data_IF_735178486866
#
_entry.id   IF_735178486866
#
_cell.length_a   1.000
_cell.length_b   1.000
_cell.length_c   1.000
_cell.angle_alpha   90.00
_cell.angle_beta   90.00
_cell.angle_gamma   90.00
#
_symmetry.space_group_name_H-M   'P 1'
#
loop_
_entity.id
_entity.type
_entity.pdbx_description
1 polymer ?
#
# COMPACT_ATOMS: atom_id res chain seq x y z
N UNK A 1 8.35 -7.33 27.61
CA UNK A 1 6.42 -7.33 27.23
C UNK A 1 6.04 -8.71 28.02
N UNK A 2 5.31 -8.64 29.17
CA UNK A 2 5.04 -9.47 29.56
C UNK A 2 4.01 -10.58 29.07
N UNK A 3 3.75 -11.98 29.20
CA UNK A 3 2.76 -12.79 28.27
C UNK A 3 1.62 -12.50 28.40
N UNK A 4 1.05 -11.21 29.23
CA UNK A 4 -0.22 -11.32 29.21
C UNK A 4 -0.29 -9.91 27.81
N UNK A 5 1.11 -9.14 27.69
CA UNK A 5 0.88 -8.28 27.08
C UNK A 5 0.99 -8.29 25.68
N UNK A 6 1.86 -9.80 25.28
CA UNK A 6 1.42 -10.42 24.14
C UNK A 6 0.00 -11.06 23.44
N UNK A 7 -0.58 -11.67 24.50
CA UNK A 7 -1.82 -11.99 24.07
C UNK A 7 -3.19 -10.71 23.97
N UNK A 8 -3.05 -9.74 24.87
CA UNK A 8 -3.55 -8.47 24.23
C UNK A 8 -2.85 -7.80 22.96
N UNK A 9 -2.27 -7.93 22.60
CA UNK A 9 -1.49 -7.47 21.39
C UNK A 9 -2.12 -8.36 20.37
N UNK A 10 -2.07 -9.72 20.15
CA UNK A 10 -2.63 -10.86 19.40
C UNK A 10 -4.26 -10.27 19.00
N UNK A 11 -4.66 -9.59 19.98
CA UNK A 11 -6.29 -10.20 19.51
C UNK A 11 -6.72 -8.14 19.39
N UNK A 12 -5.91 -7.44 19.45
CA UNK A 12 -6.45 -6.05 18.97
C UNK A 12 -6.77 -5.68 17.69
N UNK A 13 -6.17 -6.37 16.37
CA UNK A 13 -7.07 -6.79 15.51
C UNK A 13 -8.06 -7.40 15.07
N UNK A 14 -8.91 -8.27 16.17
CA UNK A 14 -9.80 -9.54 15.97
C UNK A 14 -10.85 -8.84 14.94
N UNK A 15 -11.56 -8.91 13.99
CA UNK A 15 -12.97 -8.89 13.78
C UNK A 15 -12.55 -7.21 12.57
N UNK A 16 -11.38 -6.90 12.31
CA UNK A 16 -11.01 -5.51 11.76
C UNK A 16 -10.54 -6.26 10.49
N UNK A 17 -10.49 -5.64 9.23
CA UNK A 17 -10.05 -5.55 7.88
C UNK A 17 -8.93 -4.69 7.50
N UNK A 18 -7.81 -5.30 7.34
CA UNK A 18 -6.52 -4.29 6.46
C UNK A 18 -6.32 -4.86 5.03
N UNK A 19 -6.66 -3.52 4.11
CA UNK A 19 -6.08 -3.75 2.71
C UNK A 19 -4.20 -3.01 2.79
N UNK A 20 -3.36 -3.51 1.96
CA UNK A 20 -2.63 -3.40 1.17
C UNK A 20 -2.29 -3.16 -0.05
N UNK A 21 -1.44 -2.12 -0.43
CA UNK A 21 -1.76 -1.63 -2.30
C UNK A 21 -0.53 -1.19 -2.17
N UNK A 22 0.31 -1.05 -3.47
CA UNK A 22 1.77 -0.53 -3.87
C UNK A 22 1.23 0.75 -5.00
N UNK A 23 1.57 1.47 -5.08
CA UNK A 23 1.25 2.94 -5.98
C UNK A 23 1.98 3.33 -6.05
N UNK A 24 2.41 3.88 -7.69
CA UNK A 24 3.58 5.02 -8.16
C UNK A 24 4.54 4.18 -8.77
N UNK A 25 5.77 4.84 -8.40
CA UNK A 25 6.22 4.07 -8.99
C UNK A 25 7.44 3.19 -7.99
N UNK A 26 7.94 1.26 -8.67
CA UNK A 26 8.27 1.09 -7.81
C UNK A 26 9.54 1.46 -7.20
N UNK A 27 9.90 0.75 -5.77
CA UNK A 27 11.04 0.76 -5.34
C UNK A 27 11.41 -0.08 -4.54
N UNK A 28 12.65 -0.87 -4.50
CA UNK A 28 13.20 -1.64 -3.64
C UNK A 28 12.83 -1.62 -1.76
N UNK A 29 12.57 -2.54 -1.87
CA UNK A 29 11.88 -2.80 -0.42
C UNK A 29 10.70 -3.06 -0.28
N UNK A 30 9.73 -2.43 -1.19
CA UNK A 30 8.14 -2.54 -1.42
C UNK A 30 7.28 -3.60 -0.54
N UNK A 31 8.33 -4.92 -1.11
CA UNK A 31 7.93 -5.83 -1.10
C UNK A 31 8.19 -6.74 0.36
N UNK A 32 8.94 -6.03 1.53
CA UNK A 32 9.36 -6.11 2.53
C UNK A 32 8.12 -5.48 3.56
N UNK A 33 7.68 -4.21 3.04
CA UNK A 33 6.63 -3.57 3.67
C UNK A 33 5.56 -4.30 3.46
N UNK A 34 5.32 -4.86 2.42
CA UNK A 34 3.71 -5.50 2.23
C UNK A 34 3.73 -6.66 2.81
N UNK A 35 4.83 -7.37 3.59
CA UNK A 35 4.98 -8.63 4.29
C UNK A 35 5.22 -8.42 5.24
N UNK A 36 5.97 -7.14 5.87
CA UNK A 36 5.60 -6.54 7.26
C UNK A 36 4.54 -6.42 7.58
N UNK A 37 3.63 -5.21 6.95
CA UNK A 37 1.97 -5.25 7.26
C UNK A 37 1.05 -6.54 6.97
N UNK A 38 1.37 -7.23 6.07
CA UNK A 38 0.30 -8.72 6.36
C UNK A 38 0.68 -9.84 7.04
N UNK A 39 1.75 -9.50 7.44
CA UNK A 39 2.75 -10.39 9.08
C UNK A 39 2.29 -10.16 10.67
N UNK A 40 2.06 -8.66 10.51
CA UNK A 40 1.67 -8.00 11.32
C UNK A 40 0.00 -7.85 11.75
N UNK A 41 -0.66 -7.67 10.70
CA UNK A 41 -1.91 -7.50 10.80
C UNK A 41 -2.51 -9.18 10.80
N UNK A 42 -2.11 -10.07 10.22
CA UNK A 42 -2.77 -11.34 10.89
C UNK A 42 -2.17 -11.54 12.37
N UNK A 43 -1.13 -11.15 12.59
CA UNK A 43 -0.39 -11.82 13.93
C UNK A 43 -1.00 -10.95 14.93
N UNK A 44 -1.46 -9.89 15.15
CA UNK A 44 -2.52 -9.15 15.74
C UNK A 44 -4.33 -10.03 15.36
N UNK A 45 -4.36 -10.59 14.68
CA UNK A 45 -5.85 -10.84 14.67
C UNK A 45 -7.04 -10.86 13.16
N UNK A 46 -5.93 -9.50 12.79
CA UNK A 46 -6.86 -8.89 11.18
C UNK A 46 -6.80 -9.68 10.10
N UNK A 47 -7.86 -9.44 9.13
CA UNK A 47 -7.77 -10.19 8.40
C UNK A 47 -7.05 -8.87 7.30
N UNK A 48 -5.98 -9.57 6.34
CA UNK A 48 -5.06 -8.89 5.74
C UNK A 48 -5.85 -9.19 4.35
N UNK A 49 -6.09 -7.84 3.31
CA UNK A 49 -6.31 -8.25 2.20
C UNK A 49 -4.93 -7.56 1.28
N UNK A 50 -4.42 -8.28 0.13
CA UNK A 50 -3.21 -7.18 -0.98
C UNK A 50 -4.51 -7.32 -2.31
N UNK A 51 -3.96 -5.92 -2.61
CA UNK A 51 -4.68 -5.49 -3.54
C UNK A 51 -3.35 -5.27 -4.60
N UNK A 52 -3.81 -5.69 -5.67
CA UNK A 52 -3.10 -6.02 -7.06
C UNK A 52 -3.04 -4.97 -7.43
N UNK A 53 -2.25 -4.35 -8.47
CA UNK A 53 -2.45 -2.98 -9.50
C UNK A 53 -2.41 -1.87 -9.19
N UNK A 54 -2.29 -1.94 -7.45
CA UNK A 54 -1.97 -0.28 -6.85
C UNK A 54 -3.70 0.14 -6.57
N UNK A 55 -4.09 1.31 -7.14
CA UNK A 55 -5.57 2.20 -7.46
C UNK A 55 -5.92 1.01 -8.28
N UNK A 56 -5.62 0.71 -9.55
CA UNK A 56 -5.99 0.44 -10.78
C UNK A 56 -7.26 -0.99 -10.33
N UNK A 57 -6.30 -1.84 -9.28
CA UNK A 57 -7.00 -3.24 -8.51
C UNK A 57 -8.38 -2.38 -7.89
N UNK A 58 -8.03 -1.86 -7.32
CA UNK A 58 -8.98 -1.14 -5.66
C UNK A 58 -9.99 -0.86 -7.00
N UNK A 59 -9.97 -0.11 -7.57
CA UNK A 59 -11.33 0.13 -8.69
C UNK A 59 -12.46 -1.12 -9.37
N UNK A 60 -10.97 -1.70 -9.83
CA UNK A 60 -11.65 -3.40 -10.23
C UNK A 60 -12.15 -3.95 -9.26
N UNK A 61 -11.59 -4.36 -8.86
CA UNK A 61 -12.45 -5.03 -7.79
C UNK A 61 -12.19 -6.23 -7.27
N UNK A 62 -12.93 -7.41 -7.44
CA UNK A 62 -13.26 -8.86 -7.58
C UNK A 62 -11.91 -9.39 -7.13
N UNK A 63 -10.92 -10.19 -8.08
CA UNK A 63 -9.93 -10.98 -7.63
C UNK A 63 -8.73 -10.68 -8.02
N UNK A 64 -9.05 -8.99 -8.06
CA UNK A 64 -7.55 -7.75 -7.23
C UNK A 64 -7.97 -7.76 -6.40
N UNK A 65 -8.27 -8.16 -5.12
CA UNK A 65 -8.20 -7.56 -3.80
C UNK A 65 -8.38 -8.68 -3.20
N UNK A 66 -7.49 -9.92 -2.50
CA UNK A 66 -6.93 -11.02 -2.49
C UNK A 66 -6.93 -11.13 -1.11
N UNK A 67 -7.37 -12.09 0.09
CA UNK A 67 -7.11 -12.06 1.77
C UNK A 67 -5.96 -12.91 1.42
N UNK A 68 -5.11 -12.24 1.77
CA UNK A 68 -3.84 -12.55 2.56
C UNK A 68 -3.51 -13.68 4.15
N UNK A 69 -2.95 -15.18 3.54
CA UNK A 69 -2.31 -15.67 4.41
C UNK A 69 -1.09 -15.65 4.47
N UNK A 70 -0.48 -16.61 5.69
CA UNK A 70 1.10 -16.06 6.38
C UNK A 70 1.81 -16.37 5.26
N UNK A 71 0.85 -17.52 4.35
CA UNK A 71 2.32 -18.39 3.18
C UNK A 71 2.27 -17.21 2.38
N UNK A 72 1.29 -16.35 1.65
CA UNK A 72 1.03 -15.19 0.31
C UNK A 72 2.40 -14.05 0.56
N UNK A 73 2.90 -13.73 1.83
CA UNK A 73 3.75 -13.12 1.60
C UNK A 73 5.52 -13.45 2.12
N UNK A 74 5.56 -14.92 1.75
CA UNK A 74 6.69 -15.61 1.81
C UNK A 74 7.80 -15.89 0.55
N UNK A 75 9.11 -15.14 0.69
CA UNK A 75 9.91 -15.72 -0.31
C UNK A 75 9.63 -14.06 -1.20
N UNK A 76 9.44 -13.28 -0.62
CA UNK A 76 9.15 -11.79 -1.18
C UNK A 76 10.26 -10.88 -0.98
N UNK A 77 10.70 -10.78 0.37
CA UNK A 77 11.32 -9.80 0.97
C UNK A 77 13.16 -9.05 0.12
N UNK A 78 13.82 -10.62 -1.03
CA UNK A 78 15.01 -10.30 -1.57
C UNK A 78 14.21 -9.83 -3.24
N UNK A 79 13.26 -9.45 -3.31
CA UNK A 79 12.70 -9.55 -4.26
C UNK A 79 12.64 -8.37 -4.90
N UNK A 80 13.37 -7.85 -6.21
CA UNK A 80 12.76 -6.15 -6.67
C UNK A 80 11.04 -5.93 -6.73
N UNK A 81 11.35 -4.76 -7.18
CA UNK A 81 9.87 -3.78 -7.25
C UNK A 81 8.94 -4.27 -6.14
N UNK A 82 8.13 -5.00 -6.32
CA UNK A 82 6.57 -5.03 -6.01
C UNK A 82 6.05 -6.34 -6.42
N UNK A 83 5.46 -7.41 -5.94
CA UNK A 83 5.11 -8.71 -6.19
C UNK A 83 3.49 -8.30 -6.49
N UNK A 84 2.53 -7.54 -5.62
CA UNK A 84 1.53 -6.98 -6.07
C UNK A 84 1.12 -6.36 -7.28
N UNK A 85 2.49 -5.65 -7.80
CA UNK A 85 1.88 -4.48 -8.66
C UNK A 85 1.75 -2.93 -8.27
N UNK A 86 2.28 -2.18 -9.04
CA UNK A 86 2.03 -0.11 -9.15
C UNK A 86 1.54 0.01 -10.08
N UNK A 87 0.05 -0.73 -11.23
CA UNK A 87 -0.24 0.37 -11.84
C UNK A 87 -0.81 1.39 -11.66
N UNK A 88 -0.62 2.34 -12.93
CA UNK A 88 -0.75 3.83 -12.84
C UNK A 88 -1.98 4.02 -13.19
N UNK A 89 -3.50 4.66 -12.23
CA UNK A 89 -4.40 4.39 -12.40
C UNK A 89 -5.10 5.84 -12.81
N UNK A 90 -5.60 5.95 -13.55
CA UNK A 90 -6.24 7.19 -14.77
C UNK A 90 -8.08 7.44 -14.50
N UNK A 91 -8.33 6.47 -13.96
CA UNK A 91 -9.98 6.09 -13.42
C UNK A 91 -10.07 6.40 -11.83
N UNK A 92 -8.91 6.35 -11.27
CA UNK A 92 -9.32 6.40 -9.62
C UNK A 92 -8.54 8.17 -9.19
N UNK A 93 -8.82 8.89 -10.06
CA UNK A 93 -8.60 10.64 -9.76
C UNK A 93 -10.18 11.04 -10.45
N UNK A 94 -10.99 9.79 -10.49
CA UNK A 94 -12.50 10.56 -11.13
C UNK A 94 -13.10 10.18 -9.71
N UNK A 95 -14.14 10.66 -9.74
CA UNK A 95 -15.26 10.53 -9.03
C UNK A 95 -16.04 9.11 -9.08
N UNK A 96 -16.29 8.87 -9.91
CA UNK A 96 -16.75 7.25 -10.37
C UNK A 96 -15.95 6.37 -9.97
N UNK A 97 -14.45 6.32 -10.32
CA UNK A 97 -13.20 5.50 -9.84
C UNK A 97 -13.24 5.34 -8.20
N UNK A 98 -13.55 6.76 -7.53
CA UNK A 98 -13.32 6.45 -6.29
C UNK A 98 -14.63 5.92 -5.48
N UNK A 99 -15.74 6.11 -6.18
CA UNK A 99 -16.74 5.27 -5.80
C UNK A 99 -17.16 4.12 -6.06
N UNK A 100 -16.59 3.12 -6.87
CA UNK A 100 -15.79 2.28 -7.39
C UNK A 100 -15.40 1.41 -6.13
N UNK A 101 -14.17 2.16 -6.36
CA UNK A 101 -13.30 1.49 -5.37
C UNK A 101 -14.07 1.59 -3.82
N UNK A 102 -14.83 2.39 -3.22
CA UNK A 102 -15.32 2.81 -1.88
C UNK A 102 -16.80 1.48 -1.93
N UNK A 103 -17.12 1.16 -3.34
CA UNK A 103 -17.72 -0.10 -2.76
C UNK A 103 -17.16 -1.80 -2.85
N UNK A 104 -15.93 -1.17 -3.55
CA UNK A 104 -15.43 -2.85 -3.38
C UNK A 104 -14.69 -2.77 -1.99
N UNK A 105 -14.12 -2.01 -1.16
CA UNK A 105 -13.66 -2.00 0.11
C UNK A 105 -14.45 -2.67 0.80
N UNK A 106 -15.80 -1.81 0.91
CA UNK A 106 -17.14 -1.52 1.55
C UNK A 106 -17.84 -3.17 1.64
N UNK A 107 -17.54 -3.45 0.18
CA UNK A 107 -18.12 -5.19 -0.03
C UNK A 107 -17.39 -6.58 0.59
N UNK A 108 -16.14 -6.13 1.01
CA UNK A 108 -15.22 -6.68 1.33
C UNK A 108 -14.81 -6.36 3.03
N UNK A 109 -15.75 -5.45 3.62
CA UNK A 109 -15.62 -5.27 5.17
C UNK A 109 -14.60 -4.31 5.53
N UNK A 110 -13.82 -4.22 4.52
CA UNK A 110 -12.27 -3.46 4.48
C UNK A 110 -12.54 -2.15 5.09
N UNK A 111 -12.19 -1.51 6.33
CA UNK A 111 -12.15 -0.03 6.64
C UNK A 111 -10.61 0.31 6.47
N UNK A 112 -9.88 -0.28 6.76
CA UNK A 112 -8.00 0.34 7.10
C UNK A 112 -7.25 -0.20 5.56
N UNK A 113 -6.56 0.94 5.01
CA UNK A 113 -6.20 1.40 3.80
C UNK A 113 -4.82 0.82 4.24
N UNK A 114 -3.88 0.47 4.09
CA UNK A 114 -2.11 0.78 4.17
C UNK A 114 -2.33 1.27 2.01
N UNK A 115 -1.24 2.27 2.54
CA UNK A 115 -0.90 2.58 1.05
C UNK A 115 0.47 2.81 0.75
N UNK A 116 1.66 2.15 0.21
CA UNK A 116 2.98 2.01 0.04
C UNK A 116 3.10 2.53 -1.64
N UNK A 117 3.70 4.05 -1.60
CA UNK A 117 3.95 4.82 -2.31
C UNK A 117 4.60 6.16 -2.53
N UNK A 118 4.93 7.00 -3.38
CA UNK A 118 5.53 7.78 -4.17
C UNK A 118 4.22 9.49 -2.91
N UNK A 119 4.41 10.26 -2.84
CA UNK A 119 4.12 11.54 -2.89
C UNK A 119 2.01 11.70 -3.59
N UNK A 120 2.29 11.38 -4.81
CA UNK A 120 1.22 11.39 -5.33
C UNK A 120 0.41 10.12 -5.02
N UNK A 121 0.87 8.99 -5.10
CA UNK A 121 0.18 8.07 -4.07
C UNK A 121 -0.50 8.25 -2.80
N UNK A 122 0.08 8.88 -1.61
CA UNK A 122 -0.30 9.11 -0.49
C UNK A 122 -1.08 10.76 -0.58
N UNK A 123 -0.98 11.51 -1.40
CA UNK A 123 -2.44 12.53 -1.20
C UNK A 123 -3.44 11.98 -3.01
N UNK A 124 -3.77 11.25 -2.96
CA UNK A 124 -4.73 10.37 -3.63
C UNK A 124 -5.33 9.49 -2.65
N UNK A 125 -4.82 9.21 -1.23
CA UNK A 125 -5.26 8.18 -0.69
C UNK A 125 -5.69 9.41 0.78
N UNK A 126 -5.01 10.39 0.95
CA UNK A 126 -5.58 11.74 1.62
C UNK A 126 -7.29 11.99 0.97
N UNK A 127 -6.96 12.35 -0.09
CA UNK A 127 -8.51 12.66 -1.03
C UNK A 127 -9.55 11.80 -0.52
N UNK A 128 -9.28 10.41 -0.54
CA UNK A 128 -9.81 9.42 -0.77
C UNK A 128 -10.68 9.21 0.98
N UNK A 129 -9.97 9.49 1.45
CA UNK A 129 -10.69 9.41 3.30
C UNK A 129 -11.06 10.55 3.37
N UNK A 130 -10.87 11.91 3.13
CA UNK A 130 -11.43 12.86 3.08
C UNK A 130 -13.30 13.33 2.92
N UNK A 131 -13.15 12.97 1.21
CA UNK A 131 -14.52 11.97 0.59
C UNK A 131 -15.49 10.87 1.11
N UNK A 132 -14.96 10.10 1.93
CA UNK A 132 -15.22 8.91 2.17
C UNK A 132 -16.92 8.80 2.30
N UNK A 133 -17.34 9.46 3.66
CA UNK A 133 -18.55 9.99 3.65
C UNK A 133 -19.72 10.01 2.65
N UNK A 134 -18.83 10.98 2.00
CA UNK A 134 -20.06 11.77 0.58
C UNK A 134 -19.89 10.58 -0.33
N UNK A 135 -19.13 9.58 -0.78
CA UNK A 135 -18.59 8.45 -1.60
C UNK A 135 -20.28 7.29 -0.78
N UNK A 136 -19.82 7.33 0.56
CA UNK A 136 -20.69 5.85 1.10
C UNK A 136 -22.64 6.78 0.70
N UNK A 137 -22.49 7.99 1.02
CA UNK A 137 -23.99 8.70 1.03
C UNK A 137 -24.12 8.37 -0.60
N UNK A 138 -23.33 8.87 -1.93
CA UNK A 138 -23.97 8.44 -2.92
C UNK A 138 -23.85 6.64 -3.44
N UNK A 139 -23.42 6.27 -2.36
CA UNK A 139 -23.42 4.70 -2.85
C UNK A 139 -24.87 4.20 -2.16
N UNK A 140 -25.06 4.89 -0.85
CA UNK A 140 -26.66 4.27 -0.73
C UNK A 140 -27.34 5.40 -1.61
N UNK A 141 -27.64 5.81 -2.03
CA UNK A 141 -28.80 7.11 -3.02
C UNK A 141 -28.97 6.22 -4.52
N UNK A 142 -27.50 5.56 -4.82
CA UNK A 142 -27.29 4.65 -5.50
C UNK A 142 -28.48 3.14 -5.57
N UNK A 143 -28.36 2.83 -4.39
CA UNK A 143 -28.77 1.58 -4.10
C UNK A 143 -27.87 -0.13 -3.85
N UNK A 144 -26.53 0.93 -4.26
CA UNK A 144 -25.40 -0.01 -3.91
C UNK A 144 -24.90 -0.78 -3.24
N UNK A 145 -25.60 -0.23 -1.83
CA UNK A 145 -24.86 -0.27 -0.57
C UNK A 145 -26.15 -0.05 0.41
N UNK A 146 -26.70 -0.63 1.84
CA UNK A 146 -27.65 -0.39 2.96
C UNK A 146 -27.24 0.57 3.55
N UNK A 147 -27.90 0.98 3.92
CA UNK A 147 -27.45 2.32 5.16
C UNK A 147 -26.61 2.02 6.67
N UNK A 148 -27.78 0.12 6.89
CA UNK A 148 -26.59 -0.07 7.72
C UNK A 148 -25.37 -0.77 7.61
N UNK A 149 -25.10 -1.09 5.80
CA UNK A 149 -23.63 -1.18 6.27
C UNK A 149 -22.89 -0.04 5.65
N UNK A 150 -23.18 1.12 5.03
CA UNK A 150 -22.89 2.59 5.21
C UNK A 150 -22.62 2.87 6.81
N UNK A 151 -23.43 2.59 7.85
CA UNK A 151 -23.34 2.84 8.93
C UNK A 151 -21.86 1.97 9.67
N UNK A 152 -21.80 1.05 9.49
CA UNK A 152 -20.92 -0.39 9.94
C UNK A 152 -19.54 0.35 9.30
N UNK A 153 -19.52 1.00 8.42
CA UNK A 153 -17.83 1.16 7.54
C UNK A 153 -17.74 2.97 7.32
N UNK A 154 -18.43 3.64 8.57
CA UNK A 154 -18.50 4.94 8.36
C UNK A 154 -17.24 5.94 8.17
N UNK A 155 -15.96 5.48 8.55
CA UNK A 155 -14.72 5.43 8.64
C UNK A 155 -13.40 4.83 7.95
N UNK A 156 -13.16 5.62 7.19
CA UNK A 156 -11.76 5.09 6.50
C UNK A 156 -10.70 5.34 7.49
N UNK A 157 -9.74 4.42 7.65
CA UNK A 157 -8.10 4.72 8.21
C UNK A 157 -7.78 4.76 7.29
N UNK A 158 -6.40 5.38 7.18
CA UNK A 158 -5.50 5.38 5.97
C UNK A 158 -4.06 5.51 6.84
N UNK A 159 -3.54 4.74 6.49
CA UNK A 159 -1.93 4.86 6.40
C UNK A 159 -0.92 4.93 5.44
N UNK A 160 0.25 5.82 5.61
CA UNK A 160 0.80 5.62 4.17
C UNK A 160 2.24 4.99 4.67
N UNK A 161 2.91 4.49 3.85
CA UNK A 161 4.38 4.00 3.93
C UNK A 161 5.09 5.35 2.54
N UNK A 162 5.91 5.76 3.11
CA UNK A 162 6.90 6.43 1.52
C UNK A 162 7.56 5.23 0.99
N UNK A 163 7.56 4.64 -0.26
CA UNK A 163 7.99 4.31 -1.08
C UNK A 163 8.57 5.44 -1.73
N UNK A 164 9.89 5.39 -2.58
CA UNK A 164 10.30 6.23 -3.14
C UNK A 164 11.68 6.08 -3.61
N UNK A 165 12.87 6.18 -4.66
CA UNK A 165 14.13 6.31 -4.34
C UNK A 165 14.52 7.83 -4.90
N UNK A 166 13.84 8.57 -4.71
CA UNK A 166 13.98 9.89 -4.98
C UNK A 166 14.41 10.83 -3.44
N UNK A 167 13.76 10.29 -2.53
CA UNK A 167 14.36 10.45 -0.92
C UNK A 167 13.49 12.03 -0.86
N UNK A 168 12.37 11.98 -1.91
CA UNK A 168 11.80 14.04 -1.62
C UNK A 168 10.51 14.25 -0.88
N UNK A 169 10.32 13.27 -0.07
CA UNK A 169 8.48 13.16 0.69
C UNK A 169 9.24 13.98 2.18
N UNK A 170 8.85 15.48 1.85
CA UNK A 170 8.98 15.99 3.44
C UNK A 170 8.50 15.23 4.52
N UNK A 171 9.09 15.41 6.07
CA UNK A 171 9.20 14.69 7.03
C UNK A 171 9.04 13.48 6.89
N UNK A 172 9.98 12.78 6.47
CA UNK A 172 11.10 11.73 6.91
C UNK A 172 12.08 11.48 6.67
N UNK A 173 13.01 11.27 6.99
CA UNK A 173 14.50 11.12 6.31
C UNK A 173 15.13 10.36 5.70
N UNK A 174 14.31 9.39 5.42
CA UNK A 174 14.90 8.80 4.54
C UNK A 174 13.73 7.44 4.10
N UNK A 175 13.34 7.65 2.36
CA UNK A 175 12.40 6.74 1.74
C UNK A 175 12.56 5.53 1.46
N UNK A 176 11.75 4.48 1.07
CA UNK A 176 11.85 3.23 0.95
C UNK A 176 12.33 2.98 -0.33
N UNK A 177 13.52 2.98 -0.43
CA UNK A 177 14.26 2.25 -1.32
C UNK A 177 15.42 3.18 -2.08
N UNK A 178 15.54 4.69 -1.27
CA UNK A 178 16.77 5.12 -1.35
C UNK A 178 18.00 4.73 -1.55
N UNK A 179 17.95 4.31 -0.09
CA UNK A 179 19.47 3.53 0.00
C UNK A 179 19.92 2.20 -1.14
N UNK A 180 19.19 1.52 -1.47
CA UNK A 180 19.24 0.02 -2.60
C UNK A 180 19.82 1.19 -3.79
N UNK A 181 18.61 2.29 -4.05
CA UNK A 181 19.02 3.02 -5.62
C UNK A 181 20.62 3.54 -5.45
N UNK A 182 20.97 4.47 -4.52
CA UNK A 182 22.19 4.54 -3.88
C UNK A 182 23.50 3.69 -4.53
N UNK A 183 23.09 2.70 -3.17
CA UNK A 183 23.95 1.46 -3.52
C UNK A 183 23.63 0.98 -5.08
N UNK A 184 23.09 0.61 -6.17
CA UNK A 184 23.14 0.88 -7.33
C UNK A 184 24.09 2.00 -8.16
N UNK A 185 23.99 3.50 -7.85
CA UNK A 185 24.69 3.88 -8.03
C UNK A 185 25.88 4.35 -8.44
N UNK A 186 26.59 3.92 -6.78
CA UNK A 186 27.85 3.34 -6.39
C UNK A 186 28.25 2.45 -7.37
N UNK A 187 27.66 1.20 -7.25
CA UNK A 187 27.88 -0.03 -8.43
C UNK A 187 28.29 0.28 -9.49
N UNK A 188 27.85 1.40 -10.54
CA UNK A 188 27.76 2.08 -11.88
C UNK A 188 29.22 2.51 -11.76
N UNK A 189 29.30 3.76 -10.80
CA UNK A 189 30.04 4.92 -10.55
C UNK A 189 31.44 3.81 -10.53
N UNK A 190 31.66 2.81 -9.68
CA UNK A 190 32.51 1.83 -10.07
C UNK A 190 33.37 1.29 -10.83
N UNK A 191 32.46 0.92 -11.75
CA UNK A 191 32.12 0.27 -12.81
C UNK A 191 32.86 1.44 -13.88
N UNK A 192 32.54 2.83 -13.54
CA UNK A 192 33.06 3.98 -14.77
C UNK A 192 33.89 3.73 -14.37
N UNK A 193 34.58 4.38 -13.10
CA UNK A 193 36.09 4.57 -12.68
C UNK A 193 37.31 4.74 -13.14
N UNK A 194 37.04 2.71 -13.16
CA UNK A 194 38.17 1.66 -13.36
C UNK A 194 38.76 2.10 -15.15
N UNK A 195 37.37 2.37 -16.03
CA UNK A 195 38.24 2.90 -17.32
C UNK A 195 38.26 4.35 -17.62
N UNK A 196 38.09 5.46 -16.71
CA UNK A 196 38.10 6.18 -16.84
C UNK A 196 39.48 6.58 -16.33
N UNK A 197 40.11 6.34 -15.21
CA UNK A 197 40.99 6.30 -14.86
C UNK A 197 42.53 5.52 -15.56
N UNK A 198 41.66 4.88 -16.50
CA UNK A 198 42.66 4.60 -17.71
C UNK A 198 43.42 5.17 -18.81
N UNK A 199 42.34 6.61 -18.99
CA UNK A 199 41.89 7.10 -20.50
C UNK A 199 42.80 8.49 -20.29
N UNK A 200 42.56 8.91 -18.94
CA UNK A 200 43.48 10.26 -18.65
C UNK A 200 44.84 9.94 -17.68
N UNK A 201 45.29 8.78 -18.47
CA UNK A 201 47.26 8.75 -18.51
C UNK A 201 47.84 8.73 -19.90
N UNK A 202 47.31 9.56 -20.78
CA UNK A 202 48.55 9.73 -21.99
C UNK A 202 48.10 10.88 -22.47
#
# INVERSE_FOLDING_TARGET
>A
MSSMDLEKLKMTGAGRAIAVLTSGGDAQGMNAAVRAVTRMGIYVGAKVYLIHEGYQGLVDGGENIKLAHWHSVTNIIQLGGTVIGSARCKTFPTREGRLAAAFNLVKKGITNLCVCGGDGSLTGANIFRSEWSDLLAELVQKGRITDTLAKQHDHLNIVGLVGSIDNDFCGTDMTIGADSALHRIMEIIDAIMTTAQRSDTV
#
